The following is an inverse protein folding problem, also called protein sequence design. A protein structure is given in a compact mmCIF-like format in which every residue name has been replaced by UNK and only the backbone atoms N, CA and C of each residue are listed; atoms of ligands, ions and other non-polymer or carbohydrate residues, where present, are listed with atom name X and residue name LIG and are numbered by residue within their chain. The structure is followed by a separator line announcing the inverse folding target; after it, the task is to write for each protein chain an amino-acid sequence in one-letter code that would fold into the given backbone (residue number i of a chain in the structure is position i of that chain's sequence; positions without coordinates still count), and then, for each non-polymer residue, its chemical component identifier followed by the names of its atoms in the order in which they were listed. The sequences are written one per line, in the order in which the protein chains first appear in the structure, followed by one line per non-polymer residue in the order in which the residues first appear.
data_IF_430626588219
#
_entry.id   IF_430626588219
#
_cell.length_a   1.000
_cell.length_b   1.000
_cell.length_c   1.000
_cell.angle_alpha   90.00
_cell.angle_beta   90.00
_cell.angle_gamma   90.00
#
_symmetry.space_group_name_H-M   'P 1'
#
loop_
_entity.id
_entity.type
_entity.pdbx_description
1 polymer ?
#
# COMPACT_ATOMS: atom_id res chain seq x y z
N UNK A 1 20.05 11.72 5.21
CA UNK A 1 18.72 11.42 6.26
C UNK A 1 17.72 11.80 5.50
N UNK A 2 17.14 12.93 5.09
CA UNK A 2 15.79 13.10 4.62
C UNK A 2 15.43 12.61 3.41
N UNK A 3 16.56 12.25 2.23
CA UNK A 3 16.44 11.81 1.36
C UNK A 3 15.95 10.20 1.11
N UNK A 4 16.49 9.47 2.16
CA UNK A 4 15.55 8.13 2.30
C UNK A 4 14.29 8.11 2.79
N UNK A 5 14.20 8.74 4.17
CA UNK A 5 12.73 8.81 4.53
C UNK A 5 11.71 9.52 3.29
N UNK A 6 12.21 10.70 2.36
CA UNK A 6 11.49 10.58 1.52
C UNK A 6 11.47 9.72 0.42
N UNK A 7 12.56 9.21 0.03
CA UNK A 7 12.02 7.61 -0.83
C UNK A 7 11.27 6.70 -0.38
N UNK A 8 11.44 6.24 0.83
CA UNK A 8 10.32 5.64 2.00
C UNK A 8 9.14 5.57 2.09
N UNK A 9 8.68 7.11 1.99
CA UNK A 9 7.61 7.36 2.35
C UNK A 9 6.43 7.59 0.56
N UNK A 10 7.88 7.60 -0.50
CA UNK A 10 6.91 7.83 -1.64
C UNK A 10 6.83 6.29 -2.23
N UNK A 11 7.54 5.43 -2.08
CA UNK A 11 7.11 3.79 -2.03
C UNK A 11 6.19 3.43 -0.79
N UNK A 12 5.67 3.78 0.14
CA UNK A 12 4.82 3.85 0.95
C UNK A 12 3.64 3.97 -0.04
N UNK A 13 3.12 5.26 0.20
CA UNK A 13 2.43 5.78 -0.76
C UNK A 13 1.90 5.27 -1.95
N UNK A 14 2.58 4.44 -2.96
CA UNK A 14 2.30 4.26 -4.18
C UNK A 14 1.86 2.88 -3.75
N UNK A 15 2.55 1.96 -2.70
CA UNK A 15 1.27 0.38 -2.56
C UNK A 15 0.09 0.97 -2.00
N UNK A 16 -0.24 2.49 -1.15
CA UNK A 16 -1.46 2.55 -0.80
C UNK A 16 -2.28 2.52 -2.07
N UNK A 17 -1.61 3.55 -2.62
CA UNK A 17 -2.69 3.99 -3.46
C UNK A 17 -3.08 2.53 -4.93
N UNK A 18 -1.74 1.68 -5.09
CA UNK A 18 -1.90 0.44 -5.66
C UNK A 18 -3.33 0.28 -5.28
N UNK A 19 -3.32 -0.36 -3.34
CA UNK A 19 -4.38 -1.20 -2.80
C UNK A 19 -5.91 -0.28 -2.80
N UNK A 20 -6.01 1.16 -2.74
CA UNK A 20 -7.06 1.53 -3.27
C UNK A 20 -7.35 1.47 -4.61
N UNK A 21 -6.76 1.58 -5.62
CA UNK A 21 -7.09 1.03 -7.01
C UNK A 21 -7.12 -0.44 -7.07
N UNK A 22 -7.10 -1.54 -6.18
CA UNK A 22 -7.68 -2.82 -6.32
C UNK A 22 -8.98 -2.93 -5.59
N UNK A 23 -9.23 -2.56 -4.82
CA UNK A 23 -10.43 -2.11 -4.07
C UNK A 23 -11.51 -1.50 -4.61
N UNK A 24 -11.44 -0.36 -5.86
CA UNK A 24 -12.02 -0.05 -6.39
C UNK A 24 -13.10 -0.57 -7.45
N UNK A 25 -11.87 -1.43 -7.63
CA UNK A 25 -12.01 -2.74 -9.19
C UNK A 25 -12.78 -3.60 -8.28
N UNK A 26 -12.80 -4.01 -6.85
CA UNK A 26 -13.84 -5.26 -6.50
C UNK A 26 -15.57 -4.31 -6.22
N UNK A 27 -15.13 -3.11 -6.15
CA UNK A 27 -16.83 -2.44 -5.91
C UNK A 27 -17.31 -2.48 -7.26
N UNK A 28 -16.73 -2.67 -8.30
CA UNK A 28 -17.40 -3.06 -9.73
C UNK A 28 -17.87 -4.52 -9.93
N UNK A 29 -18.97 -4.21 -10.14
CA UNK A 29 -20.24 -5.84 -9.93
C UNK A 29 -19.60 -6.83 -11.42
N UNK A 30 -18.49 -6.46 -12.35
CA UNK A 30 -18.34 -6.89 -13.71
C UNK A 30 -16.67 -6.85 -13.38
N UNK A 31 -15.99 -7.57 -12.76
CA UNK A 31 -14.60 -7.35 -12.57
C UNK A 31 -14.24 -9.36 -12.34
N UNK A 32 -13.75 -9.21 -14.05
CA UNK A 32 -12.85 -10.70 -14.03
C UNK A 32 -11.60 -10.03 -13.77
N UNK A 33 -10.66 -10.35 -12.59
CA UNK A 33 -10.71 -12.18 -12.36
C UNK A 33 -11.38 -12.04 -11.08
N UNK A 34 -11.86 -13.22 -10.32
CA UNK A 34 -12.82 -12.98 -9.24
C UNK A 34 -12.06 -12.45 -7.94
N UNK A 35 -13.10 -11.83 -7.23
CA UNK A 35 -13.38 -10.69 -5.83
C UNK A 35 -12.47 -11.38 -5.17
N UNK A 36 -12.50 -12.57 -4.97
CA UNK A 36 -11.50 -12.95 -3.84
C UNK A 36 -10.17 -12.97 -4.36
N UNK A 37 -9.45 -12.74 -5.06
CA UNK A 37 -7.82 -12.93 -5.51
C UNK A 37 -7.52 -11.61 -5.55
N UNK A 38 -8.35 -10.37 -5.82
CA UNK A 38 -8.37 -9.04 -5.68
C UNK A 38 -8.43 -8.51 -4.53
N UNK A 39 -9.40 -9.04 -3.44
CA UNK A 39 -9.39 -8.87 -2.38
C UNK A 39 -8.08 -9.11 -2.10
N UNK A 40 -7.45 -10.48 -1.80
CA UNK A 40 -6.61 -10.97 -0.92
C UNK A 40 -5.01 -10.49 -1.65
N UNK A 41 -5.14 -9.72 -2.72
CA UNK A 41 -3.84 -8.96 -3.45
C UNK A 41 -4.11 -7.49 -2.44
N UNK A 42 -5.34 -6.97 -2.59
CA UNK A 42 -5.22 -5.54 -2.19
C UNK A 42 -5.13 -5.73 -0.77
N UNK A 43 -5.56 -7.08 -0.18
CA UNK A 43 -4.85 -6.82 1.18
C UNK A 43 -3.33 -7.05 1.73
N UNK A 44 -2.48 -7.52 0.91
CA UNK A 44 -0.75 -7.61 0.84
C UNK A 44 -0.60 -6.41 0.67
N UNK A 45 -1.06 -5.52 -0.39
CA UNK A 45 -0.42 -4.48 -0.50
C UNK A 45 -1.02 -3.40 0.63
N UNK A 46 -1.85 -3.46 1.29
CA UNK A 46 -2.50 -2.67 2.28
C UNK A 46 -1.32 -2.98 3.77
N UNK A 47 -0.89 -4.15 3.77
CA UNK A 47 -0.16 -4.56 4.81
C UNK A 47 1.02 -4.41 4.49
N UNK A 48 2.22 -4.54 2.80
CA UNK A 48 3.35 -3.68 2.76
C UNK A 48 3.14 -2.08 3.22
N UNK A 49 2.20 -1.71 2.59
CA UNK A 49 2.36 -0.09 2.57
C UNK A 49 2.17 0.40 3.80
N UNK A 50 1.01 -0.55 5.34
CA UNK A 50 1.56 0.24 6.16
C UNK A 50 2.76 -0.21 7.11
N UNK A 51 3.02 -0.82 6.94
CA UNK A 51 4.93 -2.09 7.17
C UNK A 51 5.83 -0.64 6.42
N UNK A 52 5.77 -0.11 5.66
CA UNK A 52 6.68 0.90 5.31
C UNK A 52 6.33 1.76 5.80
N UNK A 53 4.99 2.80 6.11
CA UNK A 53 4.96 3.69 6.79
C UNK A 53 5.22 3.79 7.99
N UNK A 54 5.18 2.44 9.05
CA UNK A 54 5.43 2.00 9.95
C UNK A 54 7.49 2.22 10.09
N UNK A 55 7.97 1.56 9.28
CA UNK A 55 9.48 1.75 8.94
C UNK A 55 9.20 3.16 8.94
N UNK A 56 9.46 3.83 8.02
CA UNK A 56 9.53 5.60 8.19
C UNK A 56 9.24 5.92 9.31
N UNK A 57 8.22 5.82 9.73
CA UNK A 57 8.04 6.70 11.28
C UNK A 57 8.78 6.38 12.10
N UNK A 58 9.59 5.13 12.13
CA UNK A 58 9.97 4.75 13.38
C UNK A 58 11.70 5.22 12.87
N UNK A 59 12.07 5.51 11.50
CA UNK A 59 13.05 5.64 11.13
C UNK A 59 12.81 7.39 11.26
N UNK A 60 11.93 8.05 11.41
CA UNK A 60 11.79 10.11 11.46
C UNK A 60 12.14 9.79 13.04
N UNK A 61 11.81 9.05 14.18
CA UNK A 61 11.40 9.31 15.19
C UNK A 61 12.84 9.03 15.99
N UNK A 62 13.96 8.34 14.99
CA UNK A 62 14.85 7.64 15.84
C UNK A 62 16.18 8.28 15.33
N UNK A 63 16.32 8.97 14.50
CA UNK A 63 17.14 9.67 13.45
C UNK A 63 16.95 11.25 13.17
#
# INVERSE_FOLDING_TARGET
MKLVTTICFIVSLFFLVRAMHLLLFIKQKRSYPPAFWVKKQAMQYISFGGIGLLCTIVFYMFL
#
